data_IF_888252674632
#
_entry.id   IF_888252674632
#
_cell.length_a   1.000
_cell.length_b   1.000
_cell.length_c   1.000
_cell.angle_alpha   90.00
_cell.angle_beta   90.00
_cell.angle_gamma   90.00
#
_symmetry.space_group_name_H-M   'P 1'
#
loop_
_entity.id
_entity.type
_entity.pdbx_description
1 polymer ?
#
# COMPACT_ATOMS: atom_id res chain seq x y z
N UNK A 1 3.76 -2.64 -18.00
CA UNK A 1 2.80 -1.25 -17.79
C UNK A 1 3.13 -1.47 -16.12
N UNK A 2 3.63 -0.15 -15.78
CA UNK A 2 3.94 -0.03 -14.16
C UNK A 2 2.77 0.14 -13.44
N UNK A 3 2.08 0.18 -12.39
CA UNK A 3 0.70 0.26 -12.10
C UNK A 3 0.76 1.97 -11.85
N UNK A 4 -0.55 2.88 -11.43
CA UNK A 4 -0.73 4.00 -10.71
C UNK A 4 -0.98 3.61 -9.64
N UNK A 5 -0.21 5.25 -8.75
CA UNK A 5 -0.29 5.18 -7.23
C UNK A 5 -1.74 4.72 -6.92
N UNK A 6 -2.77 5.10 -7.39
CA UNK A 6 -4.13 5.34 -7.18
C UNK A 6 -4.40 3.42 -6.89
N UNK A 7 -3.59 2.66 -8.24
CA UNK A 7 -3.76 1.13 -8.19
C UNK A 7 -3.23 0.49 -7.08
N UNK A 8 -1.79 1.06 -6.59
CA UNK A 8 -2.11 0.47 -5.16
C UNK A 8 -2.31 0.48 -3.99
N UNK A 9 -3.20 1.48 -3.88
CA UNK A 9 -3.99 2.08 -2.76
C UNK A 9 -5.25 1.02 -2.49
N UNK A 10 -5.42 0.81 -3.77
CA UNK A 10 -6.74 -0.29 -3.80
C UNK A 10 -6.43 -1.48 -3.38
N UNK A 11 -5.15 -1.58 -3.78
CA UNK A 11 -4.88 -3.19 -3.54
C UNK A 11 -4.61 -3.25 -1.62
N UNK A 12 -3.95 -1.88 -1.61
CA UNK A 12 -3.64 -2.37 0.20
C UNK A 12 -5.35 -2.09 0.56
N UNK A 13 -6.11 -1.39 0.50
CA UNK A 13 -7.16 -1.24 0.66
C UNK A 13 -7.62 -2.47 0.61
N UNK A 14 -8.20 -3.27 -0.11
CA UNK A 14 -8.69 -4.57 -0.72
C UNK A 14 -8.01 -5.61 0.07
N UNK A 15 -7.02 -5.52 1.12
CA UNK A 15 -6.11 -6.21 2.54
C UNK A 15 -6.21 -5.51 3.46
N UNK A 16 -7.53 -4.88 3.55
CA UNK A 16 -7.30 -4.75 5.02
C UNK A 16 -6.55 -3.45 5.92
N UNK A 17 -5.74 -2.60 5.02
CA UNK A 17 -5.08 -1.65 4.79
C UNK A 17 -6.19 0.17 5.26
N UNK A 18 -5.76 0.56 6.12
CA UNK A 18 -6.80 1.56 5.98
C UNK A 18 -5.67 2.79 6.35
N UNK A 19 -6.53 3.61 5.47
CA UNK A 19 -5.54 4.88 4.62
C UNK A 19 -6.15 6.06 6.36
N UNK A 20 -4.31 6.60 6.76
CA UNK A 20 -4.55 7.16 7.89
C UNK A 20 -4.13 8.49 7.63
N UNK A 21 -3.73 8.71 6.87
CA UNK A 21 -3.49 10.37 6.06
C UNK A 21 -2.12 10.68 6.53
N UNK A 22 -1.82 11.51 5.49
CA UNK A 22 -0.57 11.93 5.57
C UNK A 22 -0.63 13.58 4.91
N UNK A 23 0.52 14.14 4.78
CA UNK A 23 0.75 15.50 4.07
C UNK A 23 1.20 15.09 3.15
N UNK A 24 0.63 16.23 2.33
CA UNK A 24 0.36 16.29 0.73
C UNK A 24 0.14 15.15 0.04
N UNK A 25 1.32 14.48 -0.72
CA UNK A 25 1.02 13.27 -1.21
C UNK A 25 1.49 11.90 -0.70
N UNK A 26 1.60 12.40 0.35
CA UNK A 26 2.03 11.05 1.18
C UNK A 26 0.84 10.42 1.86
N UNK A 27 0.81 9.29 1.99
CA UNK A 27 -0.48 8.84 2.33
C UNK A 27 -0.21 7.44 3.36
N UNK A 28 -0.24 7.12 4.56
CA UNK A 28 0.30 6.25 5.55
C UNK A 28 -1.03 5.53 5.49
N UNK A 29 -0.67 4.13 5.55
CA UNK A 29 -1.76 2.62 5.72
C UNK A 29 -1.06 2.14 6.48
N UNK A 30 -2.31 1.26 7.54
CA UNK A 30 -1.73 0.86 9.23
C UNK A 30 -3.06 -0.44 8.59
N UNK A 31 -2.47 -1.60 9.05
CA UNK A 31 -3.23 -2.80 8.44
C UNK A 31 -3.35 -2.93 10.49
N UNK A 32 -4.43 -4.21 11.08
CA UNK A 32 -4.52 -4.49 12.11
C UNK A 32 -3.90 -5.46 12.76
N UNK A 33 -3.14 -6.03 11.50
CA UNK A 33 -1.73 -6.83 12.40
C UNK A 33 -0.54 -5.98 12.93
N UNK A 34 -0.65 -4.57 12.73
CA UNK A 34 0.71 -3.61 12.75
C UNK A 34 1.06 -3.17 11.68
N UNK A 35 1.09 -3.59 10.63
CA UNK A 35 2.09 -3.64 9.32
C UNK A 35 1.30 -2.09 8.92
N UNK A 36 2.97 -1.57 8.09
CA UNK A 36 2.29 -0.29 7.90
C UNK A 36 3.19 0.06 6.96
N UNK A 37 2.40 0.95 5.62
CA UNK A 37 3.04 1.09 4.61
C UNK A 37 2.76 2.98 4.22
N UNK A 38 3.73 3.27 4.12
CA UNK A 38 4.06 4.81 3.40
C UNK A 38 4.05 4.88 1.52
N UNK A 39 2.63 5.45 0.95
CA UNK A 39 2.72 5.47 -0.68
C UNK A 39 2.35 7.24 -0.29
N UNK A 40 3.87 7.38 -1.30
CA UNK A 40 4.14 9.35 -1.94
C UNK A 40 3.88 8.81 -3.67
N UNK A 41 3.10 10.03 -3.94
CA UNK A 41 2.78 10.20 -5.20
C UNK A 41 1.51 11.01 -5.53
N UNK A 42 1.34 11.85 -6.64
CA UNK A 42 -0.15 11.99 -6.49
C UNK A 42 -0.73 10.09 -7.37
N UNK A 43 -2.31 10.86 -7.29
CA UNK A 43 -3.13 8.93 -7.69
C UNK A 43 -2.80 8.82 -9.20
N UNK A 44 -2.62 9.38 -10.11
CA UNK A 44 -2.66 9.29 -11.33
C UNK A 44 -1.09 9.29 -12.01
N UNK A 45 -0.02 9.22 -11.30
CA UNK A 45 1.03 8.99 -11.61
C UNK A 45 1.47 7.61 -11.16
N UNK A 46 2.91 7.50 -12.38
CA UNK A 46 3.12 5.89 -12.03
C UNK A 46 3.97 5.58 -10.95
N UNK A 47 3.70 4.67 -10.38
CA UNK A 47 4.23 3.74 -8.84
C UNK A 47 5.41 3.41 -9.65
N UNK A 48 6.35 4.10 -8.70
CA UNK A 48 7.93 3.19 -8.92
C UNK A 48 8.10 1.90 -8.52
N UNK A 49 9.06 1.32 -9.31
CA UNK A 49 9.34 -0.19 -9.12
C UNK A 49 9.47 -0.68 -7.79
N UNK A 50 10.35 0.30 -6.54
CA UNK A 50 10.13 0.32 -5.47
C UNK A 50 9.01 -0.26 -4.62
N UNK A 51 7.69 0.98 -5.06
CA UNK A 51 6.57 0.91 -4.30
C UNK A 51 6.04 -0.33 -4.60
N UNK A 52 5.90 -1.01 -6.12
CA UNK A 52 5.26 -2.04 -6.48
C UNK A 52 5.57 -3.37 -5.31
N UNK A 53 7.06 -3.51 -5.38
CA UNK A 53 7.67 -4.28 -4.46
C UNK A 53 7.15 -4.66 -2.88
N UNK A 54 7.37 -3.13 -2.80
CA UNK A 54 6.95 -2.87 -1.14
C UNK A 54 5.70 -3.25 -0.91
N UNK A 55 4.90 -2.94 -1.93
CA UNK A 55 2.97 -3.15 -1.73
C UNK A 55 3.05 -4.67 -1.64
N UNK A 56 3.53 -5.12 -2.91
CA UNK A 56 2.99 -6.88 -2.54
C UNK A 56 4.01 -7.98 -1.48
N UNK A 57 4.64 -7.31 -0.80
CA UNK A 57 5.63 -7.69 0.04
C UNK A 57 4.48 -7.87 1.24
N UNK A 58 4.44 -6.07 1.39
CA UNK A 58 3.30 -6.13 3.19
C UNK A 58 1.92 -6.87 2.44
N UNK A 59 1.55 -7.17 1.27
CA UNK A 59 0.30 -7.64 1.03
C UNK A 59 0.33 -9.34 1.49
N UNK A 60 1.32 -9.48 0.81
CA UNK A 60 1.65 -11.05 0.93
C UNK A 60 2.27 -11.39 2.96
N UNK A 61 2.94 -10.45 3.42
CA UNK A 61 2.97 -10.60 4.59
C UNK A 61 2.01 -10.67 5.41
N UNK A 62 0.81 -10.15 5.48
CA UNK A 62 -0.47 -9.89 5.90
C UNK A 62 -1.29 -11.03 5.95
N UNK A 63 -1.17 -11.51 4.08
CA UNK A 63 -1.96 -12.65 4.35
C UNK A 63 -1.59 -14.15 4.70
N UNK A 64 -0.12 -13.80 4.37
CA UNK A 64 0.37 -15.10 5.41
C UNK A 64 0.17 -15.10 7.36
N UNK A 65 -0.20 -14.45 7.62
CA UNK A 65 -0.16 -13.86 8.82
C UNK A 65 -1.90 -14.70 9.39
N UNK A 66 -2.94 -13.88 7.99
CA UNK A 66 -4.10 -14.62 8.46
C UNK A 66 -4.46 -16.17 8.45
N UNK A 67 -3.65 -16.37 7.54
CA UNK A 67 -3.89 -17.91 7.14
C UNK A 67 -3.22 -19.00 8.40
N UNK A 68 -2.79 -18.25 9.36
CA UNK A 68 -2.27 -18.79 10.71
C UNK A 68 -3.17 -19.11 11.63
#
# INVERSE_FOLDING_TARGET
MPLKIRELIKILKENDFVDRGGKGSHRNFLHPSGAKITISGNLGDDAKPYQEKEVKKMVKEVQENEKK
#
